data_IF_086603171948
#
_entry.id   IF_086603171948
#
_cell.length_a   1.000
_cell.length_b   1.000
_cell.length_c   1.000
_cell.angle_alpha   90.00
_cell.angle_beta   90.00
_cell.angle_gamma   90.00
#
_symmetry.space_group_name_H-M   'P 1'
#
loop_
_entity.id
_entity.type
_entity.pdbx_description
1 polymer ?
#
# COMPACT_ATOMS: atom_id res chain seq x y z
N UNK A 1 2.97 -33.60 -9.00
CA UNK A 1 4.54 -34.86 -9.11
C UNK A 1 4.20 -36.32 -9.35
N UNK A 2 4.18 -36.51 -7.89
CA UNK A 2 4.28 -38.59 -7.89
C UNK A 2 3.05 -39.16 -9.12
N UNK A 3 1.89 -38.41 -9.16
CA UNK A 3 0.77 -39.15 -10.23
C UNK A 3 0.97 -39.11 -11.89
N UNK A 4 1.80 -37.82 -12.01
CA UNK A 4 2.33 -37.87 -13.16
C UNK A 4 3.34 -38.36 -13.88
N UNK A 5 4.32 -38.63 -12.86
CA UNK A 5 5.13 -39.67 -13.43
C UNK A 5 4.82 -41.12 -13.23
N UNK A 6 3.70 -41.50 -12.50
CA UNK A 6 3.13 -42.47 -12.29
C UNK A 6 2.69 -42.61 -13.42
N UNK A 7 2.00 -41.95 -14.24
CA UNK A 7 1.40 -42.29 -15.66
C UNK A 7 2.14 -42.02 -16.67
N UNK A 8 2.86 -41.62 -16.84
CA UNK A 8 4.01 -41.50 -17.58
C UNK A 8 4.93 -42.94 -17.49
N UNK A 9 5.08 -43.17 -16.75
CA UNK A 9 5.74 -44.56 -16.33
C UNK A 9 4.83 -45.58 -16.72
N UNK A 10 3.29 -45.73 -16.95
CA UNK A 10 2.13 -46.54 -17.18
C UNK A 10 2.30 -46.72 -18.92
N UNK A 11 2.72 -45.31 -19.60
CA UNK A 11 3.00 -45.15 -21.11
C UNK A 11 3.66 -45.68 -21.65
N UNK A 12 4.53 -45.92 -20.70
CA UNK A 12 6.45 -46.16 -21.48
C UNK A 12 6.03 -47.78 -21.29
N UNK A 13 5.57 -48.24 -20.44
CA UNK A 13 5.47 -49.33 -19.67
C UNK A 13 4.48 -49.94 -20.91
N UNK A 14 3.04 -49.67 -21.19
CA UNK A 14 2.25 -49.95 -22.66
C UNK A 14 3.11 -49.82 -23.99
N UNK A 15 4.32 -49.21 -24.44
CA UNK A 15 4.68 -48.71 -25.03
C UNK A 15 5.73 -50.00 -25.43
N UNK A 16 6.60 -50.66 -23.92
CA UNK A 16 7.24 -51.66 -24.14
C UNK A 16 7.03 -52.97 -24.44
N UNK A 17 5.51 -52.96 -23.98
CA UNK A 17 4.75 -54.75 -23.93
C UNK A 17 4.23 -54.47 -25.48
N UNK A 18 3.73 -53.66 -25.65
CA UNK A 18 3.08 -53.36 -27.15
C UNK A 18 4.76 -53.95 -28.32
N UNK A 19 5.72 -53.74 -27.98
CA UNK A 19 6.72 -53.88 -28.72
C UNK A 19 7.37 -55.16 -28.81
N UNK A 20 7.16 -55.96 -27.42
CA UNK A 20 7.59 -57.69 -27.24
C UNK A 20 5.99 -58.14 -28.02
N UNK A 21 4.70 -57.68 -27.85
CA UNK A 21 3.64 -58.83 -28.66
C UNK A 21 4.01 -58.76 -29.74
N UNK A 22 4.59 -57.36 -30.46
CA UNK A 22 4.50 -57.37 -32.23
C UNK A 22 5.68 -58.11 -32.56
N UNK A 23 6.44 -58.03 -31.95
CA UNK A 23 7.86 -59.19 -32.14
C UNK A 23 7.85 -60.96 -32.06
N UNK A 24 6.88 -61.19 -30.73
CA UNK A 24 6.80 -62.43 -30.22
C UNK A 24 5.80 -63.00 -31.34
N UNK A 25 4.43 -61.78 -31.88
CA UNK A 25 3.39 -62.80 -32.88
C UNK A 25 4.26 -62.64 -34.18
N UNK A 26 5.49 -62.01 -34.66
CA UNK A 26 6.39 -62.24 -35.65
C UNK A 26 7.22 -63.55 -35.35
N UNK A 27 7.72 -63.84 -34.78
CA UNK A 27 8.65 -65.24 -34.09
C UNK A 27 7.76 -66.73 -34.19
N UNK A 28 7.06 -66.26 -33.62
CA UNK A 28 5.81 -67.40 -33.82
C UNK A 28 4.94 -67.89 -35.36
N UNK A 29 4.76 -66.94 -36.00
CA UNK A 29 4.04 -66.55 -37.24
C UNK A 29 5.06 -67.64 -38.21
N UNK A 30 6.68 -66.72 -38.37
CA UNK A 30 7.36 -66.65 -39.46
C UNK A 30 8.62 -67.53 -38.70
N UNK A 31 8.92 -67.79 -37.20
CA UNK A 31 10.18 -68.19 -36.93
C UNK A 31 11.32 -68.02 -36.21
N UNK A 32 12.00 -68.00 -35.59
CA UNK A 32 13.15 -67.92 -35.03
C UNK A 32 14.62 -67.97 -35.86
N UNK A 33 14.61 -68.60 -37.03
CA UNK A 33 15.69 -68.95 -37.21
C UNK A 33 16.51 -67.52 -37.78
N UNK A 34 17.90 -66.93 -37.90
CA UNK A 34 18.46 -65.95 -38.68
C UNK A 34 18.61 -66.13 -40.13
N UNK A 35 18.25 -65.43 -40.79
CA UNK A 35 18.26 -65.01 -42.06
C UNK A 35 19.47 -64.67 -42.85
N UNK A 36 19.94 -65.63 -43.74
CA UNK A 36 21.23 -64.76 -44.21
C UNK A 36 21.01 -63.95 -45.53
N UNK A 37 19.74 -63.85 -45.96
CA UNK A 37 19.06 -62.96 -46.77
C UNK A 37 18.70 -61.44 -46.63
N UNK A 38 19.16 -60.21 -46.86
CA UNK A 38 19.05 -59.22 -46.97
C UNK A 38 17.19 -58.78 -46.81
N UNK A 39 16.77 -59.69 -48.07
CA UNK A 39 15.03 -59.42 -48.15
C UNK A 39 14.52 -59.82 -47.33
N UNK A 40 14.68 -61.06 -46.41
CA UNK A 40 13.91 -60.84 -45.31
C UNK A 40 13.84 -59.90 -43.88
N UNK A 41 15.04 -59.66 -43.88
CA UNK A 41 15.29 -58.38 -43.23
C UNK A 41 14.24 -57.00 -43.28
N UNK A 42 14.13 -57.14 -44.47
CA UNK A 42 13.14 -55.57 -44.91
C UNK A 42 11.81 -55.87 -44.85
N UNK A 43 11.20 -57.67 -44.89
CA UNK A 43 9.92 -57.70 -44.79
C UNK A 43 9.57 -57.45 -43.49
N UNK A 44 10.41 -58.23 -42.36
CA UNK A 44 10.26 -58.15 -41.29
C UNK A 44 10.45 -56.59 -40.53
N UNK A 45 11.45 -56.04 -41.05
CA UNK A 45 11.01 -54.27 -40.55
C UNK A 45 9.74 -54.18 -41.54
N UNK A 46 8.99 -54.31 -42.55
CA UNK A 46 8.12 -53.64 -42.57
C UNK A 46 6.84 -54.12 -41.87
N UNK A 47 6.56 -55.54 -41.28
CA UNK A 47 5.84 -56.28 -40.47
C UNK A 47 5.88 -55.66 -39.35
N UNK A 48 7.26 -55.07 -38.64
CA UNK A 48 6.99 -54.35 -37.12
C UNK A 48 6.66 -52.92 -37.17
N UNK A 49 7.66 -52.19 -38.43
CA UNK A 49 7.43 -50.79 -38.69
C UNK A 49 5.63 -50.62 -39.08
N UNK A 50 5.08 -51.01 -39.81
CA UNK A 50 4.07 -50.98 -40.87
C UNK A 50 2.73 -51.06 -39.44
N UNK A 51 2.97 -52.09 -38.43
CA UNK A 51 2.24 -52.50 -37.31
C UNK A 51 2.48 -50.94 -36.17
N UNK A 52 4.04 -50.85 -35.77
CA UNK A 52 4.04 -50.21 -34.27
C UNK A 52 4.58 -48.90 -34.78
N UNK A 53 4.48 -48.06 -35.97
CA UNK A 53 5.00 -46.93 -36.24
C UNK A 53 3.36 -46.37 -36.44
N UNK A 54 2.22 -46.48 -36.73
CA UNK A 54 1.32 -46.12 -36.91
C UNK A 54 0.47 -45.59 -35.24
N UNK A 55 0.77 -46.74 -34.39
CA UNK A 55 0.47 -46.95 -33.35
C UNK A 55 1.14 -45.91 -32.16
N UNK A 56 2.33 -45.81 -32.29
CA UNK A 56 3.38 -45.19 -31.81
C UNK A 56 3.41 -43.58 -31.86
N UNK A 57 2.37 -43.16 -33.26
CA UNK A 57 2.81 -41.81 -34.21
C UNK A 57 0.89 -41.23 -33.20
N UNK A 58 0.07 -42.03 -33.10
CA UNK A 58 -1.05 -41.72 -32.72
C UNK A 58 -0.81 -41.56 -30.78
N UNK A 59 0.09 -42.75 -30.44
CA UNK A 59 0.50 -42.59 -28.83
C UNK A 59 1.26 -41.20 -28.58
N UNK A 60 2.13 -40.74 -29.24
CA UNK A 60 2.88 -39.79 -29.49
C UNK A 60 1.90 -38.02 -29.26
N UNK A 61 1.46 -38.32 -30.68
CA UNK A 61 -0.14 -37.09 -30.99
C UNK A 61 -1.08 -36.83 -29.58
N UNK A 62 -1.58 -37.88 -28.74
CA UNK A 62 -2.03 -37.84 -27.50
C UNK A 62 -1.55 -37.51 -26.44
N UNK A 63 -0.04 -37.93 -26.70
CA UNK A 63 0.51 -37.32 -25.62
C UNK A 63 0.88 -35.75 -25.97
N UNK A 64 1.02 -35.05 -26.91
CA UNK A 64 1.16 -33.79 -27.44
C UNK A 64 -0.34 -32.86 -27.42
N UNK A 65 -1.25 -33.39 -27.03
CA UNK A 65 -3.07 -32.88 -27.15
C UNK A 65 -3.07 -32.91 -25.65
N UNK A 66 -2.37 -33.55 -24.74
CA UNK A 66 -2.82 -33.60 -23.23
C UNK A 66 -0.99 -32.78 -22.92
N UNK A 67 -0.44 -32.45 -23.20
CA UNK A 67 0.64 -31.70 -23.19
C UNK A 67 -0.08 -30.58 -23.20
N UNK A 68 -0.43 -29.63 -24.53
CA UNK A 68 -0.85 -28.82 -24.56
C UNK A 68 -2.09 -28.37 -23.90
N UNK A 69 -2.78 -29.29 -23.68
CA UNK A 69 -4.28 -29.02 -22.80
C UNK A 69 -3.59 -28.32 -21.36
N UNK A 70 -2.69 -29.41 -20.93
CA UNK A 70 -2.01 -28.68 -19.39
C UNK A 70 -1.13 -27.59 -19.36
N UNK A 71 -0.65 -27.24 -20.28
CA UNK A 71 0.35 -25.92 -20.39
C UNK A 71 -0.84 -24.80 -20.60
N UNK A 72 -1.91 -25.07 -21.17
CA UNK A 72 -2.93 -24.03 -21.41
C UNK A 72 -3.83 -23.85 -20.38
N UNK A 73 -4.13 -24.69 -19.28
CA UNK A 73 -4.65 -24.72 -18.09
C UNK A 73 -3.69 -24.09 -16.94
N UNK A 74 -2.80 -24.31 -17.13
CA UNK A 74 -0.89 -23.85 -16.44
C UNK A 74 -1.20 -22.36 -16.88
N UNK A 75 -0.68 -21.63 -17.72
CA UNK A 75 -1.08 -20.40 -18.30
C UNK A 75 -2.23 -19.71 -17.63
N UNK A 76 -3.43 -20.55 -17.66
CA UNK A 76 -4.24 -19.76 -17.09
C UNK A 76 -4.65 -19.79 -16.06
N UNK A 77 -4.06 -20.26 -14.89
CA UNK A 77 -3.64 -20.42 -13.64
C UNK A 77 -2.80 -19.26 -13.23
N UNK A 78 -1.67 -19.19 -14.39
CA UNK A 78 -0.32 -18.04 -14.03
C UNK A 78 -1.01 -16.64 -14.45
N UNK A 79 -2.14 -16.53 -15.23
CA UNK A 79 -2.97 -15.15 -15.64
C UNK A 79 -3.95 -15.25 -14.52
N UNK A 80 -4.35 -16.14 -14.09
CA UNK A 80 -5.22 -15.51 -13.14
C UNK A 80 -4.12 -15.08 -11.84
N UNK A 81 -3.08 -15.63 -11.06
CA UNK A 81 -2.37 -15.07 -10.34
C UNK A 81 -1.78 -13.83 -10.31
N UNK A 82 -1.34 -13.60 -11.37
CA UNK A 82 -0.69 -12.40 -12.14
C UNK A 82 -2.13 -11.36 -11.61
N UNK A 83 -2.86 -11.18 -12.43
CA UNK A 83 -3.64 -10.16 -12.31
C UNK A 83 -4.22 -9.65 -10.56
N UNK A 84 -4.75 -11.19 -9.81
CA UNK A 84 -4.58 -11.14 -8.46
C UNK A 84 -3.33 -10.43 -8.07
N UNK A 85 -2.13 -10.84 -7.95
CA UNK A 85 -1.16 -10.07 -8.04
C UNK A 85 -0.74 -8.50 -7.55
N UNK A 86 -1.27 -8.23 -9.24
CA UNK A 86 -1.41 -6.95 -9.73
C UNK A 86 -2.22 -5.83 -9.02
N UNK A 87 -3.58 -6.48 -9.02
CA UNK A 87 -4.58 -5.96 -7.91
C UNK A 87 -4.10 -5.49 -6.74
N UNK A 88 -3.52 -6.75 -6.16
CA UNK A 88 -2.77 -6.45 -4.72
C UNK A 88 -1.69 -5.74 -4.42
N UNK A 89 -0.78 -5.30 -5.45
CA UNK A 89 0.49 -3.97 -5.91
C UNK A 89 -0.19 -2.45 -5.93
N UNK A 90 -1.43 -2.78 -6.80
CA UNK A 90 -2.09 -1.21 -7.11
C UNK A 90 -2.81 -1.09 -5.19
N UNK A 91 -3.72 -1.92 -4.72
CA UNK A 91 -4.20 -1.66 -3.33
C UNK A 91 -2.99 -1.34 -2.53
N UNK A 92 -2.01 -1.88 -2.59
CA UNK A 92 -0.58 -1.43 -1.17
C UNK A 92 0.52 -0.32 -1.87
N UNK A 93 0.29 -0.01 -2.96
CA UNK A 93 0.45 1.20 -3.89
C UNK A 93 -0.39 2.46 -3.07
N UNK A 94 -1.53 2.57 -3.32
CA UNK A 94 -2.71 3.50 -3.03
C UNK A 94 -2.57 3.64 -1.23
N UNK A 95 -2.36 2.39 -0.65
CA UNK A 95 -2.90 2.63 0.73
C UNK A 95 -1.40 3.42 1.12
N UNK A 96 0.04 3.09 0.48
CA UNK A 96 1.46 3.78 0.72
C UNK A 96 1.41 5.33 0.56
N UNK A 97 0.32 5.68 -0.68
CA UNK A 97 0.49 7.48 -0.95
C UNK A 97 -0.67 7.75 -0.01
N UNK A 98 -1.18 7.40 0.32
CA UNK A 98 -2.56 8.11 1.31
C UNK A 98 -1.62 7.93 2.77
N UNK A 99 -0.90 7.14 3.33
CA UNK A 99 0.25 6.88 4.24
C UNK A 99 1.52 8.28 4.38
N UNK A 100 1.90 8.26 3.09
CA UNK A 100 2.82 9.33 2.80
C UNK A 100 2.24 10.81 2.92
N UNK A 101 0.81 11.27 2.25
CA UNK A 101 0.03 12.10 2.48
C UNK A 101 -0.01 12.50 4.11
N UNK A 102 -0.68 11.64 4.83
CA UNK A 102 -0.69 11.68 6.19
C UNK A 102 0.24 11.99 7.11
N UNK A 103 1.30 11.22 6.69
CA UNK A 103 3.01 11.38 7.24
C UNK A 103 3.02 12.40 7.09
N UNK A 104 3.44 13.43 5.52
CA UNK A 104 3.17 15.24 5.12
C UNK A 104 2.57 15.73 6.05
N UNK A 105 1.50 15.67 6.05
CA UNK A 105 0.34 16.67 7.25
C UNK A 105 1.20 16.71 8.32
N UNK A 106 0.99 15.63 9.05
CA UNK A 106 1.31 15.59 10.18
C UNK A 106 2.77 16.25 10.77
N UNK A 107 3.47 16.48 9.70
CA UNK A 107 4.90 17.21 9.96
C UNK A 107 4.55 18.35 9.32
N UNK A 108 3.99 19.20 8.64
CA UNK A 108 3.39 20.49 8.46
C UNK A 108 2.46 20.90 9.98
N UNK A 109 1.64 20.13 10.31
CA UNK A 109 1.08 20.17 11.68
C UNK A 109 2.41 20.34 12.87
N UNK A 110 2.96 19.52 13.31
CA UNK A 110 4.42 19.82 13.99
C UNK A 110 4.94 21.19 13.43
N UNK A 111 5.51 21.31 12.74
CA UNK A 111 5.87 22.45 12.19
C UNK A 111 5.16 23.76 12.41
N UNK A 112 4.07 23.79 12.29
CA UNK A 112 3.57 24.64 12.39
C UNK A 112 3.00 25.15 14.16
N UNK A 113 2.72 24.07 15.24
CA UNK A 113 2.91 23.72 16.43
C UNK A 113 3.70 24.56 16.80
N UNK A 114 4.93 24.25 16.33
CA UNK A 114 6.39 24.47 16.77
C UNK A 114 6.63 25.76 16.87
N UNK A 115 6.30 26.55 15.75
CA UNK A 115 5.96 28.11 15.17
C UNK A 115 5.44 29.01 16.46
N UNK A 116 3.78 28.01 16.56
CA UNK A 116 2.83 28.92 17.33
C UNK A 116 3.57 28.93 18.75
N UNK A 117 3.92 27.77 19.31
CA UNK A 117 4.29 27.11 20.49
C UNK A 117 6.05 28.58 20.86
N UNK A 118 6.78 29.07 20.06
CA UNK A 118 7.95 29.80 19.39
C UNK A 118 7.00 31.32 19.58
N UNK A 119 5.89 31.78 18.86
CA UNK A 119 5.55 32.81 19.10
C UNK A 119 5.06 33.24 20.27
N UNK A 120 4.18 32.28 20.73
CA UNK A 120 3.36 31.90 22.08
C UNK A 120 4.16 32.74 23.19
N UNK A 121 5.19 31.84 23.46
CA UNK A 121 6.24 31.48 24.45
C UNK A 121 8.02 32.81 24.34
N UNK A 122 7.68 32.93 23.48
CA UNK A 122 9.07 33.97 23.12
C UNK A 122 8.87 35.63 22.81
N UNK A 123 10.14 36.22 23.98
CA UNK A 123 9.72 37.50 23.77
C UNK A 123 9.42 38.75 23.11
N UNK A 124 8.41 38.06 21.87
CA UNK A 124 8.73 39.44 20.82
C UNK A 124 7.73 40.39 20.86
N UNK A 125 6.86 40.55 22.16
CA UNK A 125 6.15 41.91 22.55
C UNK A 125 6.98 42.99 23.02
N UNK A 126 6.37 43.97 22.64
CA UNK A 126 6.45 45.28 23.54
C UNK A 126 7.35 44.99 25.05
N UNK A 127 8.28 45.73 25.36
CA UNK A 127 8.90 45.07 26.83
C UNK A 127 9.63 44.24 26.64
N UNK A 128 9.57 43.33 26.02
CA UNK A 128 10.67 42.29 26.32
C UNK A 128 9.43 41.61 26.92
N UNK A 129 8.50 41.31 26.82
CA UNK A 129 7.14 40.32 27.24
C UNK A 129 6.80 39.24 26.32
N UNK A 130 6.50 38.52 26.77
CA UNK A 130 5.58 37.34 26.05
C UNK A 130 4.28 36.96 25.67
N UNK A 131 3.11 36.75 24.82
CA UNK A 131 1.82 36.54 25.09
C UNK A 131 1.55 35.50 26.27
N UNK A 132 2.72 34.16 26.60
CA UNK A 132 2.49 33.55 27.62
C UNK A 132 2.18 34.18 28.53
N UNK A 133 3.00 35.35 29.32
CA UNK A 133 3.55 35.63 30.51
C UNK A 133 1.90 36.78 30.14
N UNK A 134 1.75 36.98 29.18
CA UNK A 134 0.20 38.39 29.40
C UNK A 134 -0.61 37.76 29.88
N UNK A 135 -0.52 36.08 29.03
CA UNK A 135 -2.00 35.31 29.55
C UNK A 135 -1.99 34.81 30.71
N UNK A 136 -0.78 34.29 31.37
CA UNK A 136 -0.96 33.42 32.58
C UNK A 136 -1.82 34.28 34.36
N UNK A 137 -1.03 35.25 33.87
CA UNK A 137 -1.39 36.51 34.99
C UNK A 137 -2.99 36.89 34.60
N UNK A 138 -2.94 37.89 35.83
CA UNK A 138 -4.42 38.75 35.93
C UNK A 138 -4.55 39.28 34.35
N UNK A 139 -5.47 39.27 33.64
CA UNK A 139 -5.92 39.80 32.72
C UNK A 139 -6.63 41.31 32.79
N UNK A 140 -5.46 42.39 33.90
CA UNK A 140 -5.84 43.38 34.28
C UNK A 140 -4.42 44.13 33.14
N UNK A 141 -4.58 45.72 33.19
CA UNK A 141 -2.93 46.61 32.84
C UNK A 141 -2.20 47.19 33.81
N UNK A 142 -2.97 47.42 34.97
CA UNK A 142 -2.28 47.85 36.13
C UNK A 142 -1.38 46.44 37.31
N UNK A 143 -2.18 45.47 36.83
CA UNK A 143 -1.57 43.94 37.65
C UNK A 143 -0.92 43.54 37.10
N UNK A 144 -0.83 43.16 35.33
CA UNK A 144 0.55 42.45 34.39
C UNK A 144 1.10 43.22 33.84
N UNK A 145 2.06 43.27 34.05
CA UNK A 145 2.94 44.47 33.44
C UNK A 145 2.92 43.46 31.73
N UNK A 146 3.14 41.94 31.42
CA UNK A 146 2.80 41.61 30.29
C UNK A 146 2.02 41.77 29.81
N UNK A 147 0.85 41.86 30.50
CA UNK A 147 -0.48 42.18 29.73
C UNK A 147 -0.63 43.20 29.12
N UNK A 148 -0.75 44.64 30.04
CA UNK A 148 0.08 45.89 29.87
C UNK A 148 0.79 46.01 28.31
N UNK A 149 1.71 45.53 27.75
CA UNK A 149 2.34 45.47 26.59
C UNK A 149 1.63 44.74 25.33
N UNK A 150 0.99 43.55 25.90
CA UNK A 150 -0.03 43.21 25.13
C UNK A 150 -0.99 43.92 24.39
N UNK A 151 -1.72 44.53 25.23
CA UNK A 151 -2.84 45.42 25.27
C UNK A 151 -2.15 46.54 24.39
N UNK A 152 -0.96 47.35 24.65
CA UNK A 152 -0.49 48.56 24.17
C UNK A 152 0.14 48.43 22.56
N UNK A 153 0.45 47.34 22.56
CA UNK A 153 1.08 46.73 21.15
C UNK A 153 -1.10 46.10 20.33
N UNK A 154 -1.66 46.11 20.71
CA UNK A 154 -3.25 45.06 20.00
C UNK A 154 -3.99 46.62 19.61
N UNK A 155 -3.48 47.79 20.57
CA UNK A 155 -4.46 48.91 20.39
C UNK A 155 -3.60 49.83 19.43
N UNK A 156 -2.45 49.42 19.07
CA UNK A 156 -1.86 50.24 17.99
C UNK A 156 -1.45 48.87 16.39
N UNK A 157 -2.58 48.97 15.48
CA UNK A 157 -2.60 48.47 14.25
C UNK A 157 -1.03 47.74 13.59
N UNK A 158 -0.52 49.23 13.89
CA UNK A 158 1.24 49.51 13.04
C UNK A 158 2.08 48.45 14.10
N UNK A 159 1.40 47.96 14.93
CA UNK A 159 2.82 47.55 15.91
C UNK A 159 3.01 46.14 15.74
N UNK A 160 4.70 45.53 15.79
CA UNK A 160 5.00 44.35 15.57
C UNK A 160 4.30 43.72 16.46
N UNK A 161 3.83 43.87 17.89
CA UNK A 161 2.93 43.04 18.60
C UNK A 161 1.74 42.55 17.92
N UNK A 162 1.01 43.69 17.11
CA UNK A 162 -0.24 43.45 17.02
C UNK A 162 -0.12 42.16 15.44
N UNK A 163 0.77 42.82 14.82
CA UNK A 163 0.90 42.07 13.73
C UNK A 163 1.63 40.39 13.96
N UNK A 164 2.14 39.89 15.16
CA UNK A 164 2.58 38.79 15.38
C UNK A 164 1.42 38.17 16.43
N UNK A 165 0.69 38.65 16.76
CA UNK A 165 -0.83 38.44 17.09
C UNK A 165 -1.75 37.56 16.05
N UNK A 166 -1.52 38.60 14.91
CA UNK A 166 -2.79 38.36 13.84
C UNK A 166 -1.94 36.98 13.10
N UNK A 167 -0.44 36.98 12.97
CA UNK A 167 0.21 35.84 12.14
C UNK A 167 -0.33 34.55 13.24
N UNK A 168 -0.29 34.95 14.77
CA UNK A 168 -0.21 33.75 15.41
C UNK A 168 -2.02 33.19 15.30
N UNK A 169 -3.52 34.17 14.71
CA UNK A 169 -4.29 33.38 14.67
C UNK A 169 -4.32 33.24 13.82
N UNK A 170 -3.36 33.66 12.52
CA UNK A 170 -3.72 32.86 11.04
C UNK A 170 -3.39 31.47 10.86
N UNK A 171 -2.15 31.36 11.68
CA UNK A 171 -1.54 30.10 12.13
C UNK A 171 -2.30 28.94 12.76
N UNK A 172 -2.77 29.21 14.17
CA UNK A 172 -4.08 28.57 14.35
C UNK A 172 -5.72 28.16 13.80
N UNK A 173 -5.52 28.93 12.84
CA UNK A 173 -6.56 28.77 11.85
C UNK A 173 -6.61 27.77 10.88
N UNK A 174 -4.83 28.14 10.14
CA UNK A 174 -4.61 27.03 9.39
C UNK A 174 -4.13 25.47 10.07
N UNK A 175 -3.63 25.34 11.44
CA UNK A 175 -3.65 24.40 12.08
C UNK A 175 -4.56 23.61 12.45
N UNK A 176 -6.12 24.34 12.40
CA UNK A 176 -7.28 23.58 11.99
C UNK A 176 -7.46 23.16 11.13
N UNK A 177 -7.47 23.37 10.06
CA UNK A 177 -7.24 23.02 8.41
C UNK A 177 -7.02 21.77 8.52
N UNK A 178 -5.53 21.93 8.33
CA UNK A 178 -4.13 20.93 8.61
C UNK A 178 -4.88 19.64 9.40
N UNK A 179 -5.11 19.73 10.60
CA UNK A 179 -5.74 18.65 11.68
C UNK A 179 -7.09 18.08 11.30
N UNK A 180 -7.86 18.83 10.39
CA UNK A 180 -9.40 18.27 9.96
C UNK A 180 -9.00 17.53 8.26
N UNK A 181 -7.74 17.79 8.05
CA UNK A 181 -6.90 17.07 6.79
C UNK A 181 -6.68 15.95 6.96
N UNK A 182 -5.72 15.93 8.14
CA UNK A 182 -5.13 14.60 8.94
C UNK A 182 -6.12 14.01 8.95
N UNK A 183 -6.96 14.42 9.67
CA UNK A 183 -8.68 13.35 10.13
C UNK A 183 -9.07 12.53 9.03
N UNK A 184 -9.43 13.21 7.80
CA UNK A 184 -9.90 12.78 6.66
C UNK A 184 -8.90 11.92 5.55
N UNK A 185 -7.80 12.12 6.18
CA UNK A 185 -6.68 10.98 5.23
C UNK A 185 -6.61 9.87 5.90
N UNK A 186 -6.33 10.18 7.80
CA UNK A 186 -6.40 8.83 8.22
C UNK A 186 -7.77 8.11 8.12
N UNK A 187 -8.72 8.64 8.04
CA UNK A 187 -10.02 7.45 7.83
C UNK A 187 -10.20 6.77 6.80
N UNK A 188 -9.17 7.37 5.42
CA UNK A 188 -9.14 6.33 3.98
C UNK A 188 -8.02 5.00 4.41
N UNK A 189 -7.59 5.92 5.76
CA UNK A 189 -6.51 4.47 6.35
C UNK A 189 -6.82 3.11 6.95
N UNK A 190 -7.26 3.94 8.02
CA UNK A 190 -7.59 3.10 9.28
C UNK A 190 -9.19 3.58 9.94
N UNK A 191 -10.21 2.35 10.28
CA UNK A 191 -11.59 2.73 10.95
C UNK A 191 -11.08 3.58 12.43
N UNK A 192 -9.79 3.30 12.70
CA UNK A 192 -9.48 3.92 14.40
C UNK A 192 -9.25 5.28 14.19
N UNK A 193 -10.10 5.99 15.30
CA UNK A 193 -9.68 7.60 16.07
C UNK A 193 -8.38 7.88 15.91
N UNK A 194 -7.98 8.87 15.25
CA UNK A 194 -6.82 9.36 15.82
C UNK A 194 -6.95 10.02 17.00
N UNK A 195 -6.25 10.14 17.93
CA UNK A 195 -5.74 11.28 19.55
C UNK A 195 -5.43 12.58 18.92
N UNK A 196 -5.12 12.68 17.95
CA UNK A 196 -4.46 13.97 17.07
C UNK A 196 -5.35 15.83 17.41
N UNK A 197 -6.76 15.42 16.71
CA UNK A 197 -7.49 16.18 16.85
C UNK A 197 -7.69 16.70 18.47
N UNK A 198 -7.98 15.70 19.08
CA UNK A 198 -7.79 16.10 20.53
C UNK A 198 -6.88 16.74 21.42
N UNK A 199 -6.16 16.37 21.03
CA UNK A 199 -4.55 16.87 21.60
C UNK A 199 -4.63 18.25 21.45
N UNK A 200 -4.38 18.70 19.76
CA UNK A 200 -4.27 19.72 19.70
C UNK A 200 -5.61 20.95 19.82
N UNK A 201 -6.62 20.82 20.67
CA UNK A 201 -7.51 21.29 20.83
C UNK A 201 -7.58 21.67 22.39
N UNK A 202 -7.02 20.67 22.94
CA UNK A 202 -6.55 20.79 24.79
C UNK A 202 -5.39 21.69 24.44
N UNK A 203 -4.27 21.69 23.66
CA UNK A 203 -3.22 22.85 23.92
C UNK A 203 -3.18 23.93 23.43
N UNK A 204 -4.23 24.44 22.86
CA UNK A 204 -4.62 25.39 21.90
C UNK A 204 -5.66 26.29 23.15
N UNK A 205 -6.78 25.65 23.83
CA UNK A 205 -8.12 25.80 24.21
C UNK A 205 -8.17 27.39 25.03
N UNK A 206 -6.52 27.12 25.87
CA UNK A 206 -6.91 28.30 26.78
C UNK A 206 -6.70 29.49 26.03
N UNK A 207 -5.39 29.73 25.37
CA UNK A 207 -4.69 30.85 24.47
C UNK A 207 -5.90 31.48 23.05
N UNK A 208 -6.79 30.59 22.75
CA UNK A 208 -8.15 30.47 21.80
C UNK A 208 -8.93 31.49 22.19
N UNK A 209 -9.46 30.41 23.84
CA UNK A 209 -10.42 31.11 24.71
C UNK A 209 -9.98 32.64 24.93
N UNK A 210 -8.53 32.99 25.54
CA UNK A 210 -8.62 33.62 25.96
C UNK A 210 -8.71 35.24 25.26
N UNK A 211 -8.02 35.13 24.08
CA UNK A 211 -8.28 35.75 22.62
C UNK A 211 -9.72 36.20 22.15
N UNK A 212 -10.21 35.13 21.76
CA UNK A 212 -11.80 35.05 21.84
C UNK A 212 -12.43 36.47 22.91
N UNK A 213 -12.55 36.16 23.93
CA UNK A 213 -13.21 37.06 24.95
C UNK A 213 -12.68 38.40 25.12
N UNK A 214 -11.35 38.86 24.49
CA UNK A 214 -10.99 39.87 24.65
C UNK A 214 -10.64 40.39 22.92
N UNK A 215 -11.96 39.90 22.15
CA UNK A 215 -11.96 39.73 20.84
C UNK A 215 -10.71 40.53 19.62
N UNK A 216 -9.68 39.42 19.98
CA UNK A 216 -8.65 39.71 19.26
C UNK A 216 -8.41 38.43 17.95
N UNK A 217 -8.79 37.54 18.37
CA UNK A 217 -9.71 36.45 17.38
C UNK A 217 -11.01 36.38 16.95
N UNK A 218 -11.00 36.03 15.88
CA UNK A 218 -12.03 35.53 15.05
C UNK A 218 -12.90 34.59 16.26
N UNK A 219 -14.36 34.99 16.41
CA UNK A 219 -15.01 34.07 17.48
C UNK A 219 -15.03 32.54 16.87
N UNK A 220 -14.91 32.66 15.14
CA UNK A 220 -14.76 31.11 14.29
C UNK A 220 -14.12 30.39 15.02
N UNK A 221 -12.29 30.53 15.50
CA UNK A 221 -12.01 29.39 16.00
C UNK A 221 -12.25 29.27 16.99
N UNK A 222 -12.93 29.45 18.12
CA UNK A 222 -13.45 28.64 19.45
C UNK A 222 -14.37 27.53 18.44
N UNK A 223 -15.34 27.73 18.05
CA UNK A 223 -16.02 26.48 17.21
C UNK A 223 -14.97 25.36 17.02
N UNK A 224 -13.50 25.43 16.61
CA UNK A 224 -12.62 23.75 16.66
C UNK A 224 -11.97 24.07 17.87
N UNK A 225 -11.20 24.90 18.49
CA UNK A 225 -10.29 24.61 19.53
C UNK A 225 -11.21 24.15 21.15
N UNK A 226 -12.65 25.37 21.17
CA UNK A 226 -13.05 25.25 22.89
C UNK A 226 -14.13 24.12 22.58
N UNK A 227 -14.84 23.38 21.71
CA UNK A 227 -16.09 22.57 21.25
C UNK A 227 -16.19 21.35 21.20
#
# INVERSE_FOLDING_TARGET
MKKTLFRLGVIVAICVIAYFVVITSYLINFGSAWSSEQGDWGTFGDFVGGTLNPLMSFMALIALLYTIVLQSKELELTRVELTRSANESVKQSKYFASQQQRDDTYRLISKLSDRINNTYNNNNLSGNKSIHAALIGQLDVHENDAFYHLVDDMDDPLSQGYSIVKYLESDLIYLSDLINEYEKISKEISSEKTPLKLFYKKEYEHLVTKFCELKWFDRKLSDFYVS
#
